data_IF_674043697965
#
_entry.id   IF_674043697965
#
_cell.length_a   1.000
_cell.length_b   1.000
_cell.length_c   1.000
_cell.angle_alpha   90.00
_cell.angle_beta   90.00
_cell.angle_gamma   90.00
#
_symmetry.space_group_name_H-M   'P 1'
#
loop_
_entity.id
_entity.type
_entity.pdbx_description
1 polymer ?
#
# COMPACT_ATOMS: atom_id res chain seq x y z
N UNK A 1 20.18 -1.40 -2.26
CA UNK A 1 18.70 -1.73 -2.20
C UNK A 1 18.05 -0.27 -3.08
N UNK A 2 17.38 -0.23 -3.91
CA UNK A 2 16.53 1.23 -3.88
C UNK A 2 15.24 0.89 -3.48
N UNK A 3 14.58 2.20 -3.37
CA UNK A 3 13.59 2.42 -2.97
C UNK A 3 12.37 2.57 -3.63
N UNK A 4 11.41 2.04 -4.10
CA UNK A 4 10.53 2.23 -5.36
C UNK A 4 8.94 2.71 -4.94
N UNK A 5 8.70 3.86 -5.07
CA UNK A 5 7.17 3.75 -4.87
C UNK A 5 6.26 2.56 -5.23
N UNK A 6 6.41 2.55 -6.18
CA UNK A 6 5.61 1.61 -6.60
C UNK A 6 5.15 0.31 -6.02
N UNK A 7 6.95 0.20 -5.28
CA UNK A 7 7.15 -1.33 -4.32
C UNK A 7 5.93 -0.54 -3.40
N UNK A 8 5.66 0.11 -2.87
CA UNK A 8 4.77 0.29 -1.80
C UNK A 8 3.10 0.40 -2.37
N UNK A 9 3.22 1.04 -3.29
CA UNK A 9 1.80 1.23 -4.01
C UNK A 9 0.95 -0.30 -4.60
N UNK A 10 1.96 -1.16 -4.96
CA UNK A 10 1.28 -2.90 -5.45
C UNK A 10 0.94 -3.43 -4.85
N UNK A 11 1.69 -3.77 -3.47
CA UNK A 11 0.97 -4.58 -2.24
C UNK A 11 -0.18 -4.09 -1.86
N UNK A 12 -0.27 -2.89 -1.96
CA UNK A 12 -1.58 -2.50 -1.54
C UNK A 12 -2.93 -1.84 -2.46
N UNK A 13 -2.45 -2.46 -3.44
CA UNK A 13 -3.05 -2.32 -4.69
C UNK A 13 -3.96 -4.18 -4.28
N UNK A 14 -3.05 -5.21 -4.25
CA UNK A 14 -3.09 -6.35 -4.32
C UNK A 14 -4.28 -6.61 -3.46
N UNK A 15 -3.48 -6.23 -2.20
CA UNK A 15 -4.48 -6.78 -0.83
C UNK A 15 -5.80 -6.41 -0.98
N UNK A 16 -5.44 -4.74 -1.34
CA UNK A 16 -7.54 -3.98 -1.68
C UNK A 16 -8.20 -5.21 -2.67
N UNK A 17 -7.57 -5.52 -3.64
CA UNK A 17 -8.44 -6.34 -4.47
C UNK A 17 -8.88 -7.66 -4.76
N UNK A 18 -7.58 -8.39 -3.19
CA UNK A 18 -8.37 -9.64 -2.54
C UNK A 18 -9.30 -9.53 -1.71
N UNK A 19 -9.60 -8.47 -1.38
CA UNK A 19 -10.21 -8.24 0.05
C UNK A 19 -11.54 -7.81 -0.88
N UNK A 20 -11.52 -7.74 -2.46
CA UNK A 20 -12.78 -7.03 -3.32
C UNK A 20 -13.15 -6.00 -3.07
N UNK A 21 -12.30 -5.05 -2.61
CA UNK A 21 -12.54 -3.35 -1.89
C UNK A 21 -12.52 -2.44 -3.16
N UNK A 22 -12.86 -1.58 -3.58
CA UNK A 22 -12.79 -0.36 -4.44
C UNK A 22 -12.10 0.75 -3.75
N UNK A 23 -11.53 1.58 -4.08
CA UNK A 23 -10.83 2.72 -3.82
C UNK A 23 -11.45 3.55 -3.22
N UNK A 24 -12.74 3.78 -3.40
CA UNK A 24 -13.65 4.71 -2.71
C UNK A 24 -13.26 4.26 -1.28
N UNK A 25 -13.93 2.41 -1.26
CA UNK A 25 -14.67 2.02 0.13
C UNK A 25 -13.20 1.71 1.35
N UNK A 26 -12.19 1.43 0.78
CA UNK A 26 -10.84 1.25 1.34
C UNK A 26 -10.19 2.66 1.48
N UNK A 27 -10.52 4.01 0.64
CA UNK A 27 -9.55 5.35 1.54
C UNK A 27 -10.37 5.96 2.44
N UNK A 28 -11.85 5.44 2.38
CA UNK A 28 -13.03 5.93 3.60
C UNK A 28 -12.74 5.05 5.08
N UNK A 29 -12.21 3.91 4.76
CA UNK A 29 -11.83 2.68 5.85
C UNK A 29 -10.64 3.65 6.69
N UNK A 30 -9.92 3.98 5.47
CA UNK A 30 -8.53 4.46 6.02
C UNK A 30 -8.68 5.96 6.16
N UNK A 31 -9.23 6.58 6.14
CA UNK A 31 -9.49 8.36 6.48
C UNK A 31 -9.00 8.74 5.86
N UNK A 32 -8.29 8.49 4.55
CA UNK A 32 -7.85 9.54 3.42
C UNK A 32 -8.33 9.63 2.04
N UNK A 33 -7.97 10.99 1.45
CA UNK A 33 -9.01 11.16 0.02
C UNK A 33 -8.27 9.99 -0.65
N UNK A 34 -9.76 9.91 -1.24
CA UNK A 34 -9.37 8.99 -2.47
C UNK A 34 -8.36 8.90 -3.50
N UNK A 35 -8.12 10.49 -3.58
CA UNK A 35 -7.30 10.93 -4.87
C UNK A 35 -5.83 10.35 -4.42
N UNK A 36 -5.55 10.39 -2.93
CA UNK A 36 -4.13 10.45 -2.19
C UNK A 36 -4.10 8.59 -2.42
N UNK A 37 -4.94 7.66 -2.10
CA UNK A 37 -5.07 6.23 -2.26
C UNK A 37 -4.74 6.07 -3.84
N UNK A 38 -5.10 6.68 -4.57
CA UNK A 38 -4.85 6.53 -5.85
C UNK A 38 -3.69 6.92 -6.43
N UNK A 39 -2.60 7.75 -6.02
CA UNK A 39 -1.73 8.33 -5.89
C UNK A 39 -0.85 7.27 -5.63
N UNK A 40 -0.98 6.67 -4.51
CA UNK A 40 0.07 5.94 -3.52
C UNK A 40 0.05 4.55 -4.53
N UNK A 41 -1.34 4.08 -4.78
CA UNK A 41 -1.16 2.97 -5.64
C UNK A 41 0.07 2.96 -6.75
N UNK A 42 -0.55 4.23 -7.48
CA UNK A 42 -0.15 4.09 -9.11
C UNK A 42 1.33 4.62 -8.62
N UNK A 43 2.30 5.00 -7.82
CA UNK A 43 3.57 4.79 -7.27
C UNK A 43 3.97 6.60 -7.68
N UNK A 44 2.96 7.28 -7.80
CA UNK A 44 3.09 9.17 -7.60
C UNK A 44 3.40 9.66 -6.36
N UNK A 45 2.98 9.04 -5.42
CA UNK A 45 3.57 9.35 -3.95
C UNK A 45 3.32 8.86 -3.34
N UNK A 46 4.57 9.23 -2.07
CA UNK A 46 4.99 8.22 -1.01
C UNK A 46 4.44 8.05 -0.29
N UNK A 47 3.57 7.04 0.59
CA UNK A 47 2.78 7.60 2.04
C UNK A 47 3.95 7.45 3.42
N UNK A 48 3.72 8.36 4.00
CA UNK A 48 4.04 8.59 5.38
C UNK A 48 3.80 7.13 6.10
N UNK A 49 4.58 6.84 7.41
CA UNK A 49 4.20 5.55 8.41
C UNK A 49 3.01 5.58 8.73
N UNK A 50 1.99 6.66 8.89
CA UNK A 50 1.08 7.26 9.89
C UNK A 50 -0.08 6.27 8.81
N UNK A 51 0.13 6.55 7.46
CA UNK A 51 -0.67 6.36 6.05
C UNK A 51 -0.42 5.28 5.95
N UNK A 52 0.37 4.32 5.95
CA UNK A 52 0.76 2.88 5.89
C UNK A 52 0.06 2.60 7.02
N UNK A 53 -0.12 2.69 8.01
CA UNK A 53 -0.55 2.43 9.25
C UNK A 53 -2.03 2.12 8.89
N UNK A 54 -2.17 3.59 8.82
CA UNK A 54 -4.39 3.68 8.40
C UNK A 54 -4.66 2.70 7.08
N UNK A 55 -4.09 2.40 6.29
CA UNK A 55 -3.79 1.65 5.14
C UNK A 55 -4.50 0.14 5.30
N UNK A 56 -2.96 -0.75 6.38
CA UNK A 56 -2.89 -1.77 6.77
C UNK A 56 -4.53 -2.13 7.67
N UNK A 57 -4.59 -1.03 8.82
CA UNK A 57 -5.80 -1.38 9.69
C UNK A 57 -6.83 -1.29 8.80
N UNK A 58 -6.84 -0.42 7.93
CA UNK A 58 -8.19 -0.72 6.71
C UNK A 58 -8.33 -2.29 5.95
N UNK A 59 -7.52 -2.78 5.62
CA UNK A 59 -7.26 -3.73 4.81
C UNK A 59 -7.40 -5.04 6.15
N UNK A 60 -7.76 -4.69 7.34
CA UNK A 60 -7.85 -6.14 8.20
C UNK A 60 -6.50 -6.89 8.39
N UNK A 61 -4.98 -5.80 8.01
CA UNK A 61 -3.33 -6.76 8.28
C UNK A 61 -3.29 -5.54 8.90
N UNK A 62 -2.35 -6.58 10.03
CA UNK A 62 -1.07 -5.86 10.76
C UNK A 62 -0.16 -5.02 9.79
N UNK A 63 0.26 -3.96 10.29
CA UNK A 63 0.79 -2.87 9.53
C UNK A 63 2.28 -3.83 9.76
N UNK A 64 2.61 -4.78 10.44
CA UNK A 64 3.90 -5.15 9.65
C UNK A 64 3.70 -6.16 8.73
N UNK A 65 2.44 -6.63 8.42
CA UNK A 65 2.01 -8.28 7.52
C UNK A 65 2.55 -6.92 5.76
N UNK A 66 1.66 -5.27 6.11
CA UNK A 66 1.87 -4.85 5.03
C UNK A 66 3.26 -4.44 4.84
N UNK A 67 3.88 -3.86 5.73
CA UNK A 67 5.33 -3.81 5.17
C UNK A 67 6.34 -4.87 5.10
N UNK A 68 6.45 -6.15 5.26
CA UNK A 68 6.58 -7.44 5.05
C UNK A 68 6.48 -7.28 3.27
N UNK A 69 5.03 -7.12 3.25
CA UNK A 69 4.53 -7.26 1.49
C UNK A 69 5.61 -6.42 0.72
N UNK A 70 5.36 -4.72 1.06
CA UNK A 70 6.33 -4.04 0.55
C UNK A 70 8.20 -4.69 0.98
N UNK A 71 8.05 -5.10 1.75
CA UNK A 71 9.34 -5.29 1.40
C UNK A 71 9.94 -6.26 0.45
N UNK A 72 8.94 -7.54 0.02
CA UNK A 72 9.13 -8.35 -0.62
C UNK A 72 9.01 -8.00 -1.94
N UNK A 73 8.19 -6.75 -2.24
CA UNK A 73 8.16 -5.99 -3.54
C UNK A 73 9.53 -5.47 -3.67
N UNK A 74 9.78 -4.68 -3.03
CA UNK A 74 11.29 -3.68 -3.19
C UNK A 74 12.20 -5.18 -3.77
N UNK A 75 12.29 -6.15 -2.95
CA UNK A 75 13.65 -7.28 -2.86
C UNK A 75 13.47 -7.94 -4.54
N UNK A 76 12.11 -7.95 -5.05
CA UNK A 76 11.97 -8.28 -6.50
C UNK A 76 13.14 -8.27 -7.77
N UNK A 77 13.35 -7.23 -7.48
CA UNK A 77 14.41 -6.72 -8.55
C UNK A 77 15.86 -6.89 -8.40
N UNK A 78 16.19 -7.17 -6.96
CA UNK A 78 17.57 -7.51 -6.69
C UNK A 78 18.10 -8.75 -6.99
N UNK A 79 19.16 -9.03 -8.06
CA UNK A 79 19.96 -9.94 -8.13
C UNK A 79 20.89 -10.75 -7.41
N UNK A 80 20.11 -11.66 -6.99
CA UNK A 80 20.85 -13.13 -5.99
C UNK A 80 21.86 -13.63 -6.43
#
# INVERSE_FOLDING_TARGET
MQFDNKAVGEPIRKARKEKGLSQDVLSGFAGIARTHLTMIENGDKQPNFETIWKIAVALDMKPSELVARIEQETNKDIPL
#
